data_IF_198730602100
#
_entry.id   IF_198730602100
#
_cell.length_a   1.000
_cell.length_b   1.000
_cell.length_c   1.000
_cell.angle_alpha   90.00
_cell.angle_beta   90.00
_cell.angle_gamma   90.00
#
_symmetry.space_group_name_H-M   'P 1'
#
loop_
_entity.id
_entity.type
_entity.pdbx_description
1 polymer ?
#
# COMPACT_ATOMS: atom_id res chain seq x y z
N UNK A 1 14.61 -0.85 2.54
CA UNK A 1 13.71 -1.42 2.33
C UNK A 1 13.50 -2.93 2.22
N UNK A 2 12.98 -3.86 2.55
CA UNK A 2 12.40 -4.69 3.27
C UNK A 2 12.97 -6.28 2.18
N UNK A 3 13.56 -5.99 0.86
CA UNK A 3 13.68 -6.58 0.19
C UNK A 3 12.24 -7.45 -0.73
N UNK A 4 11.14 -6.19 -0.40
CA UNK A 4 9.47 -6.80 -1.56
C UNK A 4 10.23 -6.74 -2.83
N UNK A 5 10.07 -7.77 -3.44
CA UNK A 5 9.70 -7.45 -5.37
C UNK A 5 8.64 -7.24 -5.67
N UNK A 6 8.88 -6.03 -6.48
CA UNK A 6 7.71 -5.50 -7.31
C UNK A 6 7.26 -6.38 -8.04
N UNK A 7 5.89 -7.01 -8.00
CA UNK A 7 5.86 -8.35 -8.97
C UNK A 7 4.60 -7.54 -10.38
N UNK A 8 3.82 -6.84 -10.17
CA UNK A 8 3.58 -5.93 -10.88
C UNK A 8 3.36 -4.23 -10.64
N UNK A 9 3.41 -3.13 -11.43
CA UNK A 9 3.22 -1.95 -11.25
C UNK A 9 2.15 -1.27 -12.42
N UNK A 10 1.62 -0.69 -12.11
CA UNK A 10 0.45 -0.13 -13.09
C UNK A 10 -0.33 1.45 -12.87
N UNK A 11 -0.36 2.23 -13.32
CA UNK A 11 -0.73 3.30 -12.72
C UNK A 11 -1.75 2.90 -11.66
N UNK A 12 -2.58 2.47 -11.59
CA UNK A 12 -3.77 1.81 -11.03
C UNK A 12 -3.37 1.00 -9.43
N UNK A 13 -2.30 0.17 -9.69
CA UNK A 13 -2.40 -1.01 -8.85
C UNK A 13 -0.96 -1.32 -8.99
N UNK A 14 -0.52 -1.08 -7.40
CA UNK A 14 1.10 -1.91 -7.06
C UNK A 14 0.99 -2.99 -6.52
N UNK A 15 1.30 -4.00 -6.57
CA UNK A 15 1.54 -5.48 -6.33
C UNK A 15 2.51 -5.38 -5.63
N UNK A 16 2.97 -5.53 -4.42
CA UNK A 16 4.65 -5.62 -3.77
C UNK A 16 4.14 -7.50 -3.02
N UNK A 17 5.32 -8.49 -3.46
CA UNK A 17 5.53 -9.92 -3.58
C UNK A 17 6.80 -9.56 -2.50
N UNK A 18 6.56 -10.56 -1.46
CA UNK A 18 7.76 -10.76 -0.34
C UNK A 18 7.57 -12.45 0.07
N UNK A 19 8.78 -12.75 -1.16
CA UNK A 19 8.88 -14.41 -0.55
C UNK A 19 9.55 -14.35 0.55
N UNK A 20 8.92 -14.84 1.52
CA UNK A 20 9.39 -15.48 2.88
C UNK A 20 10.02 -16.58 3.02
N UNK A 21 11.72 -16.81 2.92
CA UNK A 21 12.17 -17.81 3.14
C UNK A 21 11.46 -18.86 4.79
N UNK A 22 10.68 -18.24 5.23
CA UNK A 22 10.23 -18.70 6.74
C UNK A 22 8.69 -19.16 6.12
N UNK A 23 8.12 -19.68 4.78
CA UNK A 23 6.93 -20.26 4.23
C UNK A 23 5.74 -19.12 4.49
N UNK A 24 6.19 -18.26 4.84
CA UNK A 24 5.10 -17.32 4.64
C UNK A 24 4.65 -16.01 3.18
N UNK A 25 4.64 -16.78 2.12
CA UNK A 25 4.21 -15.83 1.02
C UNK A 25 3.43 -15.09 1.23
N UNK A 26 4.03 -13.67 0.72
CA UNK A 26 2.91 -12.27 1.37
C UNK A 26 2.44 -11.56 0.28
N UNK A 27 1.61 -11.22 -0.07
CA UNK A 27 1.51 -10.22 -1.45
C UNK A 27 0.86 -8.96 -0.51
N UNK A 28 1.09 -7.84 -0.70
CA UNK A 28 0.51 -6.86 -0.23
C UNK A 28 0.11 -6.01 -2.09
N UNK A 29 -1.00 -6.11 -1.99
CA UNK A 29 -2.12 -5.23 -3.29
C UNK A 29 -1.85 -3.82 -2.64
N UNK A 30 -1.79 -2.72 -3.20
CA UNK A 30 -1.95 -1.65 -3.64
C UNK A 30 -2.85 -0.84 -4.64
N UNK A 31 -4.46 -0.70 -4.06
CA UNK A 31 -5.21 -0.51 -5.72
C UNK A 31 -5.87 0.89 -5.66
N UNK A 32 -5.33 1.63 -6.06
CA UNK A 32 -5.66 3.28 -6.60
C UNK A 32 -7.41 3.18 -6.92
N UNK A 33 -8.39 3.51 -6.31
CA UNK A 33 -10.15 3.92 -6.77
C UNK A 33 -10.22 5.17 -6.78
N UNK A 34 -11.52 5.84 -7.17
CA UNK A 34 -11.06 7.45 -7.68
C UNK A 34 -11.27 8.03 -6.37
N UNK A 35 -11.33 7.47 -5.16
CA UNK A 35 -11.70 8.55 -4.04
C UNK A 35 -11.22 8.04 -2.72
N UNK A 36 -10.70 6.28 -2.76
CA UNK A 36 -10.17 5.43 -2.22
C UNK A 36 -9.02 5.05 -2.10
N UNK A 37 -7.90 4.12 -1.67
CA UNK A 37 -6.61 3.38 -1.37
C UNK A 37 -7.52 2.29 -0.72
N UNK A 38 -7.58 0.92 -2.32
CA UNK A 38 -7.78 -0.45 -1.59
C UNK A 38 -6.46 -1.00 -0.93
N UNK A 39 -5.95 -1.32 0.26
CA UNK A 39 -5.09 -2.15 0.99
C UNK A 39 -5.36 -3.45 0.83
N UNK A 40 -4.73 -4.24 0.79
CA UNK A 40 -4.97 -5.93 0.54
C UNK A 40 -3.41 -6.53 1.07
N UNK A 41 -3.74 -7.41 1.90
CA UNK A 41 -2.67 -8.52 2.45
C UNK A 41 -2.81 -9.68 1.85
N UNK A 42 -2.49 -10.88 0.90
CA UNK A 42 -2.47 -11.50 0.66
C UNK A 42 -1.72 -12.35 1.66
N UNK A 43 -2.08 -13.68 2.00
CA UNK A 43 -1.09 -14.52 2.99
C UNK A 43 -1.33 -16.14 2.61
N UNK A 44 -0.33 -16.73 2.03
CA UNK A 44 -0.16 -18.34 1.91
C UNK A 44 -0.16 -18.69 2.84
N UNK A 45 -1.11 -19.60 3.79
CA UNK A 45 -1.18 -20.09 5.22
C UNK A 45 -0.98 -21.79 5.26
N UNK A 46 -0.15 -22.33 4.21
CA UNK A 46 -0.58 -24.01 3.41
C UNK A 46 -0.05 -24.90 4.74
N UNK A 47 1.00 -24.34 5.62
CA UNK A 47 1.37 -25.93 6.59
C UNK A 47 0.90 -25.13 8.17
N UNK A 48 0.93 -25.31 9.07
CA UNK A 48 0.40 -25.28 10.74
C UNK A 48 1.31 -23.72 10.99
N UNK A 49 2.66 -24.09 10.74
CA UNK A 49 3.62 -23.00 11.30
C UNK A 49 3.19 -21.94 10.82
N UNK A 50 3.13 -21.66 9.33
CA UNK A 50 2.70 -20.28 8.92
C UNK A 50 1.26 -20.15 9.33
N UNK A 51 0.36 -20.82 10.00
CA UNK A 51 -0.64 -20.38 10.59
C UNK A 51 -0.80 -20.14 11.97
N UNK A 52 0.05 -20.64 12.53
CA UNK A 52 0.60 -19.80 14.40
C UNK A 52 1.16 -18.82 14.14
N UNK A 53 2.29 -18.28 12.97
CA UNK A 53 2.58 -17.66 12.91
C UNK A 53 1.71 -16.23 12.50
N UNK A 54 0.90 -16.43 11.50
CA UNK A 54 -0.15 -15.53 11.11
C UNK A 54 -1.07 -14.90 12.11
N UNK A 55 -1.58 -16.15 12.74
CA UNK A 55 -2.36 -16.06 14.25
C UNK A 55 -1.50 -14.69 14.75
N UNK A 56 -0.73 -15.42 15.28
CA UNK A 56 0.33 -13.87 16.26
C UNK A 56 0.24 -12.64 15.40
N UNK A 57 0.73 -12.74 13.97
CA UNK A 57 0.81 -11.43 13.40
C UNK A 57 -0.18 -10.30 13.12
N UNK A 58 -1.33 -10.90 12.30
CA UNK A 58 -2.09 -10.57 12.09
C UNK A 58 -3.03 -9.54 13.04
N UNK A 59 -3.19 -9.94 14.34
CA UNK A 59 -3.61 -8.51 15.10
C UNK A 59 -2.72 -7.51 14.96
N UNK A 60 -1.41 -7.59 15.02
CA UNK A 60 -0.40 -6.37 14.98
C UNK A 60 -1.04 -5.89 13.16
N UNK A 61 -0.63 -6.47 12.47
CA UNK A 61 -0.71 -6.20 11.25
C UNK A 61 -1.79 -5.50 10.68
N UNK A 62 -3.03 -5.56 11.59
CA UNK A 62 -4.26 -4.96 11.14
C UNK A 62 -3.91 -3.24 11.66
N UNK A 63 -3.06 -3.07 12.82
CA UNK A 63 -2.57 -2.07 13.43
C UNK A 63 -1.75 -1.14 12.87
N UNK A 64 -0.45 -1.74 12.23
CA UNK A 64 0.11 -1.37 11.54
C UNK A 64 -0.37 -0.39 9.79
N UNK A 65 -0.87 -1.01 9.68
CA UNK A 65 -1.47 -1.34 8.23
C UNK A 65 -2.90 -0.20 8.44
N UNK A 66 -3.53 -0.10 9.74
CA UNK A 66 -4.40 1.29 9.73
C UNK A 66 -3.35 2.22 10.15
N UNK A 67 -2.48 2.54 10.86
CA UNK A 67 -1.92 3.93 11.10
C UNK A 67 -0.88 4.33 9.58
N UNK A 68 -0.46 3.45 8.97
CA UNK A 68 -0.16 3.70 7.56
C UNK A 68 -1.06 4.25 6.41
N UNK A 69 -2.36 3.91 6.61
CA UNK A 69 -3.47 4.28 5.91
C UNK A 69 -3.52 5.35 6.13
N UNK A 70 -4.02 5.59 7.81
CA UNK A 70 -4.15 7.15 8.31
C UNK A 70 -3.14 8.29 8.00
N UNK A 71 -1.75 7.92 7.83
CA UNK A 71 -0.99 8.27 8.08
C UNK A 71 -0.89 9.15 6.72
N UNK A 72 -1.35 8.00 5.75
CA UNK A 72 -1.30 8.73 3.55
C UNK A 72 -2.35 9.30 3.99
N UNK A 73 -3.84 9.28 4.41
CA UNK A 73 -4.58 10.03 4.01
C UNK A 73 -4.77 11.54 4.73
N UNK A 74 -4.12 11.85 6.13
CA UNK A 74 -3.44 13.22 6.50
C UNK A 74 -2.09 13.45 6.02
N UNK A 75 -0.98 12.78 4.95
CA UNK A 75 -0.57 13.46 3.58
C UNK A 75 -0.66 13.69 2.41
N UNK A 76 -1.70 14.08 2.68
CA UNK A 76 -2.65 15.48 1.34
C UNK A 76 -1.96 16.84 1.13
N UNK A 77 -0.79 17.06 1.19
CA UNK A 77 -0.22 18.12 0.75
C UNK A 77 -0.24 18.45 -0.85
N UNK A 78 -0.12 17.11 -1.36
CA UNK A 78 -0.10 17.05 -2.99
C UNK A 78 -1.18 17.81 -3.80
N UNK A 79 -2.55 17.52 -3.21
CA UNK A 79 -3.59 18.37 -3.77
C UNK A 79 -3.52 19.92 -3.91
N UNK A 80 -2.65 20.24 -3.02
CA UNK A 80 -3.03 21.68 -2.78
C UNK A 80 -1.44 22.23 -3.53
N UNK A 81 -0.60 21.31 -3.81
CA UNK A 81 0.73 21.95 -4.76
C UNK A 81 0.11 21.80 -6.08
N UNK A 82 -0.73 20.94 -7.16
CA UNK A 82 -0.91 20.79 -7.82
C UNK A 82 -2.19 21.99 -8.96
N UNK A 83 -2.88 22.49 -7.87
CA UNK A 83 -3.77 23.71 -7.70
C UNK A 83 -3.16 24.89 -8.02
N UNK A 84 -1.87 24.81 -7.30
CA UNK A 84 -1.15 25.87 -7.32
C UNK A 84 -0.44 26.46 -8.97
N UNK A 85 -0.35 24.95 -9.72
CA UNK A 85 0.94 25.18 -10.77
C UNK A 85 -0.05 25.05 -12.00
N UNK A 86 -1.53 24.88 -11.80
CA UNK A 86 -2.64 25.21 -12.95
C UNK A 86 -3.22 26.67 -13.09
N UNK A 87 -3.13 27.81 -12.26
CA UNK A 87 -3.03 29.02 -12.66
C UNK A 87 -2.86 29.13 -14.17
N UNK A 88 -4.12 29.84 -14.45
CA UNK A 88 -3.78 30.38 -16.19
C UNK A 88 -3.38 31.57 -15.72
N UNK A 89 -2.18 31.65 -16.61
CA UNK A 89 -1.51 33.21 -17.13
C UNK A 89 -2.40 34.02 -17.36
N UNK A 90 -2.33 35.72 -17.20
CA UNK A 90 -3.05 36.33 -17.38
C UNK A 90 -2.40 36.81 -19.06
N UNK A 91 -3.34 37.33 -19.80
CA UNK A 91 -3.27 38.06 -21.13
C UNK A 91 -2.14 39.25 -20.95
N UNK A 92 -1.26 39.15 -21.07
CA UNK A 92 -0.39 40.41 -21.55
C UNK A 92 -1.34 41.27 -22.28
N UNK A 93 -1.45 42.52 -21.77
CA UNK A 93 -1.60 43.62 -22.56
C UNK A 93 -0.61 44.28 -23.04
#
# INVERSE_FOLDING_TARGET
MLGWEVGRSSPDFALLAARSRLGLPAELLFKRQEHTLLFATFVQQENHIARAVWAGVAPVHRQVVRCVLEQASCSDPWRSAIRRRAAPVPPSR
#
